data_IF_830070380204
#
_entry.id   IF_830070380204
#
_cell.length_a   1.000
_cell.length_b   1.000
_cell.length_c   1.000
_cell.angle_alpha   90.00
_cell.angle_beta   90.00
_cell.angle_gamma   90.00
#
_symmetry.space_group_name_H-M   'P 1'
#
loop_
_entity.id
_entity.type
_entity.pdbx_description
1 polymer ?
#
# COMPACT_ATOMS: atom_id res chain seq x y z
N UNK A 1 21.05 -38.04 -97.89
CA UNK A 1 20.08 -36.36 -98.16
C UNK A 1 19.80 -36.63 -96.32
N UNK A 2 20.51 -35.59 -95.51
CA UNK A 2 20.65 -35.47 -93.90
C UNK A 2 19.30 -35.81 -93.21
N UNK A 3 20.59 -36.83 -92.25
CA UNK A 3 19.79 -36.71 -90.82
C UNK A 3 19.65 -35.45 -90.08
N UNK A 4 18.53 -35.15 -89.10
CA UNK A 4 18.38 -35.24 -87.68
C UNK A 4 16.93 -34.56 -87.63
N UNK A 5 16.33 -35.14 -86.53
CA UNK A 5 15.16 -35.36 -86.06
C UNK A 5 15.67 -34.24 -84.62
N UNK A 6 15.25 -32.62 -84.70
CA UNK A 6 15.42 -32.35 -83.41
C UNK A 6 14.78 -32.62 -81.94
N UNK A 7 15.21 -33.06 -81.12
CA UNK A 7 14.73 -33.59 -79.88
C UNK A 7 14.76 -31.97 -78.76
N UNK A 8 13.58 -31.77 -79.26
CA UNK A 8 13.32 -30.60 -78.26
C UNK A 8 13.32 -30.64 -76.75
N UNK A 9 14.96 -30.29 -76.47
CA UNK A 9 15.24 -30.38 -74.96
C UNK A 9 14.15 -28.93 -74.26
N UNK A 10 13.17 -29.64 -73.65
CA UNK A 10 12.60 -28.38 -72.64
C UNK A 10 13.47 -28.88 -71.62
N UNK A 11 14.18 -27.41 -71.59
CA UNK A 11 14.79 -27.12 -70.12
C UNK A 11 13.78 -26.80 -68.96
N UNK A 12 13.49 -27.34 -68.28
CA UNK A 12 12.76 -27.01 -67.32
C UNK A 12 13.26 -26.43 -66.13
N UNK A 13 13.44 -25.29 -66.18
CA UNK A 13 14.10 -24.00 -65.42
C UNK A 13 13.70 -24.48 -64.05
N UNK A 14 13.78 -25.34 -63.28
CA UNK A 14 13.98 -25.30 -61.78
C UNK A 14 14.47 -24.60 -61.35
N UNK A 15 13.38 -23.55 -61.12
CA UNK A 15 13.69 -22.25 -60.29
C UNK A 15 13.83 -23.26 -58.59
N UNK A 16 15.33 -23.63 -58.43
CA UNK A 16 15.45 -23.53 -57.40
C UNK A 16 15.96 -22.81 -56.33
N UNK A 17 14.14 -22.38 -55.91
CA UNK A 17 14.29 -20.96 -54.56
C UNK A 17 15.75 -21.71 -53.46
N UNK A 18 16.76 -21.31 -53.48
CA UNK A 18 17.33 -21.17 -52.21
C UNK A 18 16.72 -20.49 -51.36
N UNK A 19 16.69 -21.11 -50.10
CA UNK A 19 16.19 -20.74 -48.85
C UNK A 19 16.74 -21.15 -47.79
N UNK A 20 17.24 -19.96 -46.88
CA UNK A 20 18.01 -20.57 -45.35
C UNK A 20 17.29 -20.33 -44.33
N UNK A 21 17.44 -20.37 -42.85
CA UNK A 21 17.06 -20.42 -41.80
C UNK A 21 17.39 -18.60 -41.46
N UNK A 22 16.21 -18.18 -40.80
CA UNK A 22 16.05 -16.11 -40.71
C UNK A 22 17.39 -16.09 -40.06
N UNK A 23 17.53 -14.78 -39.87
CA UNK A 23 18.56 -14.08 -39.55
C UNK A 23 17.66 -13.34 -38.36
N UNK A 24 18.74 -13.39 -37.20
CA UNK A 24 18.19 -13.22 -35.39
C UNK A 24 17.47 -11.79 -35.90
N UNK A 25 16.49 -11.92 -34.78
CA UNK A 25 16.01 -11.02 -34.63
C UNK A 25 16.22 -9.58 -33.63
N UNK A 26 16.03 -8.31 -33.75
CA UNK A 26 16.98 -7.42 -33.01
C UNK A 26 16.01 -6.17 -32.43
N UNK A 27 16.42 -4.91 -31.99
CA UNK A 27 16.02 -3.79 -31.54
C UNK A 27 14.56 -4.40 -30.50
N UNK A 28 15.03 -5.27 -29.23
CA UNK A 28 14.37 -5.68 -27.92
C UNK A 28 13.87 -4.41 -27.45
N UNK A 29 12.56 -4.00 -27.26
CA UNK A 29 12.17 -2.92 -26.63
C UNK A 29 11.02 -3.68 -25.59
N UNK A 30 11.28 -3.00 -24.36
CA UNK A 30 9.64 -3.33 -23.11
C UNK A 30 9.39 -2.11 -23.37
N UNK A 31 7.89 -2.42 -22.97
CA UNK A 31 6.91 -1.28 -22.87
C UNK A 31 5.78 -2.14 -21.60
N UNK A 32 5.05 -1.25 -21.65
CA UNK A 32 3.61 -1.15 -20.76
C UNK A 32 4.22 -2.65 -19.49
N UNK A 33 5.07 -1.68 -18.19
CA UNK A 33 5.22 -2.22 -17.16
C UNK A 33 4.67 -2.36 -16.21
N UNK A 34 3.56 -3.46 -16.32
CA UNK A 34 2.31 -3.61 -15.70
C UNK A 34 3.35 -4.71 -13.99
N UNK A 35 2.69 -4.66 -13.06
CA UNK A 35 2.87 -5.52 -11.58
C UNK A 35 3.21 -7.02 -12.49
N UNK A 36 2.86 -7.44 -13.31
CA UNK A 36 2.88 -9.13 -13.67
C UNK A 36 2.74 -9.12 -15.25
N UNK A 37 3.21 -8.16 -15.88
CA UNK A 37 2.73 -8.17 -17.72
C UNK A 37 3.99 -7.47 -17.87
N UNK A 38 4.38 -7.29 -19.12
CA UNK A 38 5.35 -6.57 -19.47
C UNK A 38 5.02 -6.84 -21.36
N UNK A 39 5.15 -5.72 -22.09
CA UNK A 39 4.87 -6.01 -23.24
C UNK A 39 6.41 -5.69 -24.04
N UNK A 40 6.48 -6.89 -24.55
CA UNK A 40 7.83 -7.31 -25.83
C UNK A 40 7.50 -6.50 -27.07
N UNK A 41 8.54 -5.54 -27.70
CA UNK A 41 8.65 -5.66 -28.71
C UNK A 41 9.76 -5.85 -30.00
N UNK A 42 10.05 -6.20 -30.74
CA UNK A 42 11.18 -6.82 -32.01
C UNK A 42 10.99 -6.63 -33.16
N UNK A 43 12.15 -6.37 -33.83
CA UNK A 43 12.15 -6.10 -35.66
C UNK A 43 12.50 -7.55 -36.11
N UNK A 44 12.18 -7.72 -36.86
CA UNK A 44 12.44 -9.32 -37.24
C UNK A 44 13.69 -9.05 -38.38
N UNK A 45 14.80 -9.77 -38.57
CA UNK A 45 15.50 -10.50 -39.18
C UNK A 45 15.42 -10.92 -40.88
N UNK A 46 16.05 -10.46 -41.68
CA UNK A 46 15.90 -11.25 -42.99
C UNK A 46 15.13 -13.06 -42.65
N UNK A 47 14.13 -13.17 -43.69
CA UNK A 47 13.79 -14.47 -43.69
C UNK A 47 14.28 -15.40 -44.53
N UNK A 48 15.16 -14.88 -45.55
CA UNK A 48 16.35 -15.49 -46.11
C UNK A 48 15.29 -16.63 -47.26
N UNK A 49 14.45 -16.20 -47.80
CA UNK A 49 13.72 -16.24 -49.11
C UNK A 49 12.86 -17.77 -48.75
N UNK A 50 12.16 -17.42 -47.26
CA UNK A 50 11.89 -18.59 -46.34
C UNK A 50 10.79 -17.33 -45.80
N UNK A 51 9.25 -17.25 -45.69
CA UNK A 51 8.52 -17.30 -44.57
C UNK A 51 8.72 -17.27 -43.43
N UNK A 52 9.07 -16.26 -42.13
CA UNK A 52 8.98 -16.58 -40.92
C UNK A 52 7.45 -17.23 -40.34
N UNK A 53 7.31 -18.21 -39.90
CA UNK A 53 6.30 -18.84 -39.19
C UNK A 53 6.12 -18.71 -37.88
N UNK A 54 7.04 -18.31 -37.70
CA UNK A 54 6.24 -17.86 -35.50
C UNK A 54 7.70 -17.76 -35.33
N UNK A 55 8.05 -16.79 -34.02
CA UNK A 55 9.02 -16.20 -33.15
C UNK A 55 9.00 -17.09 -31.93
N UNK A 56 10.38 -17.21 -31.30
CA UNK A 56 10.42 -18.22 -29.94
C UNK A 56 11.02 -17.15 -28.90
N UNK A 57 9.67 -17.01 -27.98
CA UNK A 57 10.27 -16.11 -26.59
C UNK A 57 11.19 -16.85 -25.86
N UNK A 58 12.17 -16.53 -24.99
CA UNK A 58 13.01 -17.11 -24.32
C UNK A 58 12.94 -16.09 -23.16
N UNK A 59 13.52 -16.59 -21.93
CA UNK A 59 13.84 -15.65 -20.96
C UNK A 59 14.54 -16.41 -20.35
N UNK A 60 15.57 -15.42 -19.46
CA UNK A 60 16.74 -15.76 -18.18
C UNK A 60 15.65 -15.50 -16.86
N UNK A 61 15.70 -16.05 -16.37
CA UNK A 61 15.54 -15.71 -14.67
C UNK A 61 16.80 -15.60 -13.83
N UNK A 62 17.80 -14.62 -13.77
CA UNK A 62 19.26 -14.22 -13.61
C UNK A 62 19.14 -14.82 -11.41
N UNK A 63 18.07 -14.35 -11.08
CA UNK A 63 18.06 -14.80 -9.55
C UNK A 63 17.78 -16.76 -9.08
N UNK A 64 17.10 -16.78 -10.30
CA UNK A 64 16.50 -18.33 -10.10
C UNK A 64 18.15 -19.23 -10.54
N UNK A 65 18.03 -19.13 -11.70
CA UNK A 65 19.44 -19.81 -12.60
C UNK A 65 20.13 -19.03 -13.32
N UNK A 66 20.82 -18.26 -12.83
CA UNK A 66 22.12 -17.44 -13.83
C UNK A 66 21.87 -18.13 -15.21
N UNK A 67 22.50 -17.62 -16.27
CA UNK A 67 22.96 -18.47 -17.40
C UNK A 67 22.08 -19.25 -18.47
N UNK A 68 20.67 -19.96 -17.32
CA UNK A 68 19.81 -20.99 -18.37
C UNK A 68 18.39 -20.09 -19.29
N UNK A 69 18.35 -20.34 -19.96
CA UNK A 69 17.57 -19.64 -20.97
C UNK A 69 16.11 -20.56 -20.99
N UNK A 70 15.04 -20.35 -20.83
CA UNK A 70 13.83 -21.26 -21.12
C UNK A 70 12.67 -20.28 -21.90
N UNK A 71 12.19 -21.55 -22.12
CA UNK A 71 11.26 -21.35 -23.47
C UNK A 71 9.88 -20.58 -22.64
N UNK A 72 9.32 -19.24 -23.30
CA UNK A 72 8.44 -18.55 -22.66
C UNK A 72 7.10 -18.89 -23.99
N UNK A 73 7.08 -18.80 -24.80
CA UNK A 73 6.04 -18.34 -25.70
C UNK A 73 6.30 -18.88 -27.31
N UNK A 74 5.20 -18.82 -28.05
CA UNK A 74 5.15 -19.38 -29.33
C UNK A 74 4.62 -18.21 -29.94
N UNK A 75 5.21 -17.13 -31.00
CA UNK A 75 3.93 -15.72 -31.24
C UNK A 75 3.93 -15.67 -33.10
N UNK A 76 2.99 -15.44 -33.39
CA UNK A 76 2.81 -15.62 -34.73
C UNK A 76 3.55 -14.94 -35.53
N UNK A 77 4.25 -15.61 -36.72
CA UNK A 77 5.47 -14.59 -37.69
C UNK A 77 5.15 -13.55 -37.93
N UNK A 78 3.53 -12.88 -38.11
CA UNK A 78 2.70 -11.66 -38.55
C UNK A 78 3.06 -10.77 -37.66
N UNK A 79 3.46 -11.27 -36.23
CA UNK A 79 3.08 -10.80 -34.88
C UNK A 79 4.75 -10.11 -34.06
N UNK A 80 4.94 -8.98 -34.15
CA UNK A 80 6.40 -8.78 -33.55
C UNK A 80 6.38 -7.83 -32.11
N UNK A 81 5.26 -8.33 -31.58
CA UNK A 81 4.67 -7.99 -30.33
C UNK A 81 4.64 -8.84 -29.37
N UNK A 82 4.44 -9.00 -28.24
CA UNK A 82 3.95 -10.19 -27.18
C UNK A 82 3.94 -9.14 -25.83
N UNK A 83 2.57 -10.10 -25.21
CA UNK A 83 2.45 -9.39 -23.85
C UNK A 83 2.71 -10.51 -22.77
N UNK A 84 4.08 -10.43 -22.39
CA UNK A 84 4.16 -11.21 -21.27
C UNK A 84 3.61 -12.00 -19.68
N UNK A 85 3.11 -12.72 -19.25
CA UNK A 85 3.45 -12.91 -17.79
C UNK A 85 4.09 -13.11 -17.28
N UNK A 86 4.11 -12.52 -16.16
CA UNK A 86 5.27 -12.59 -14.92
C UNK A 86 5.26 -13.36 -13.74
N UNK A 87 6.13 -13.59 -13.09
CA UNK A 87 5.85 -14.08 -11.60
C UNK A 87 6.36 -13.04 -10.74
N UNK A 88 5.66 -12.86 -9.54
CA UNK A 88 6.59 -11.54 -8.77
C UNK A 88 8.40 -11.74 -8.41
N UNK A 89 8.80 -10.72 -8.04
CA UNK A 89 9.60 -10.82 -7.17
C UNK A 89 10.61 -11.57 -8.17
N UNK A 90 11.27 -11.36 -9.32
CA UNK A 90 12.03 -11.60 -10.19
C UNK A 90 12.05 -11.06 -11.28
N UNK A 91 14.01 -11.25 -11.39
CA UNK A 91 14.40 -10.18 -12.62
C UNK A 91 14.45 -11.26 -13.69
N UNK A 92 13.99 -10.85 -15.40
CA UNK A 92 14.17 -11.28 -16.64
C UNK A 92 15.06 -10.63 -17.40
N UNK A 93 15.53 -11.45 -18.34
CA UNK A 93 15.86 -11.08 -19.52
C UNK A 93 15.34 -11.85 -20.42
N UNK A 94 14.60 -10.87 -21.92
CA UNK A 94 14.37 -11.80 -22.88
C UNK A 94 15.20 -11.65 -23.45
N UNK A 95 15.14 -12.68 -24.60
CA UNK A 95 15.59 -13.27 -26.43
C UNK A 95 14.63 -13.90 -27.04
N UNK A 96 14.72 -13.56 -28.48
CA UNK A 96 13.69 -13.69 -29.52
C UNK A 96 14.11 -14.69 -30.50
N UNK A 97 13.79 -15.75 -31.23
CA UNK A 97 14.00 -16.07 -32.44
C UNK A 97 13.68 -16.43 -33.08
N UNK A 98 13.46 -16.22 -34.25
CA UNK A 98 12.91 -16.37 -35.71
C UNK A 98 12.87 -18.31 -36.44
N UNK A 99 11.66 -18.63 -36.60
CA UNK A 99 11.41 -19.92 -37.19
C UNK A 99 10.94 -19.63 -38.55
N UNK A 100 11.59 -20.66 -39.52
CA UNK A 100 10.78 -20.65 -41.00
C UNK A 100 10.97 -22.42 -40.55
N UNK A 101 10.66 -22.85 -42.83
CA UNK A 101 10.42 -23.99 -42.67
C UNK A 101 12.28 -24.75 -43.09
N UNK A 102 12.93 -23.92 -42.99
CA UNK A 102 14.18 -24.66 -42.67
C UNK A 102 14.97 -24.63 -41.41
N UNK A 103 14.60 -23.90 -40.30
CA UNK A 103 14.82 -23.98 -39.01
C UNK A 103 14.67 -22.68 -38.34
N UNK A 104 15.17 -22.69 -37.22
CA UNK A 104 15.39 -21.71 -36.24
C UNK A 104 16.78 -20.50 -36.13
N UNK A 105 16.72 -19.46 -36.23
CA UNK A 105 17.67 -18.36 -36.49
C UNK A 105 18.72 -18.96 -35.19
N UNK A 106 19.75 -18.04 -35.10
CA UNK A 106 20.51 -17.79 -33.42
C UNK A 106 19.54 -16.87 -32.79
N UNK A 107 19.55 -16.92 -31.31
CA UNK A 107 18.99 -16.26 -30.70
C UNK A 107 19.30 -14.39 -30.82
N UNK A 108 18.65 -13.50 -30.23
CA UNK A 108 18.84 -12.34 -30.57
C UNK A 108 19.44 -12.20 -29.49
N UNK A 109 20.09 -10.53 -29.62
CA UNK A 109 21.14 -10.12 -28.06
C UNK A 109 19.71 -10.36 -26.99
N UNK A 110 19.98 -9.91 -25.87
CA UNK A 110 18.94 -10.24 -24.50
C UNK A 110 18.50 -8.57 -24.76
N UNK A 111 17.25 -8.39 -24.28
CA UNK A 111 17.28 -7.27 -23.61
C UNK A 111 17.51 -6.50 -22.68
N UNK A 112 17.20 -5.70 -22.59
CA UNK A 112 17.30 -4.62 -20.77
C UNK A 112 16.56 -5.78 -19.59
N UNK A 113 17.23 -5.69 -18.58
CA UNK A 113 16.79 -6.46 -17.50
C UNK A 113 15.20 -5.32 -16.69
N UNK A 114 14.54 -6.37 -16.75
CA UNK A 114 13.22 -5.98 -15.61
C UNK A 114 12.80 -6.92 -14.89
N UNK A 115 13.12 -6.14 -13.48
CA UNK A 115 12.61 -7.07 -12.30
C UNK A 115 10.96 -6.71 -11.99
N UNK A 116 9.73 -7.64 -11.75
CA UNK A 116 8.80 -7.60 -11.10
C UNK A 116 8.60 -7.48 -9.85
N UNK A 117 7.62 -6.59 -9.13
CA UNK A 117 7.72 -6.22 -7.63
C UNK A 117 6.85 -7.33 -6.96
N UNK A 118 7.42 -7.23 -5.67
CA UNK A 118 6.76 -8.06 -4.76
C UNK A 118 5.10 -8.45 -4.88
N UNK A 119 4.80 -9.22 -4.58
CA UNK A 119 3.42 -9.54 -4.13
C UNK A 119 2.23 -9.50 -3.24
N UNK A 120 3.45 -8.33 -2.75
CA UNK A 120 2.60 -7.85 -1.43
C UNK A 120 2.46 -6.32 -1.73
N UNK A 121 2.69 -5.90 -1.67
CA UNK A 121 2.45 -4.41 -2.39
C UNK A 121 1.46 -3.59 -2.23
N UNK A 122 0.20 -4.09 -2.47
CA UNK A 122 -1.00 -3.43 -2.67
C UNK A 122 -1.42 -3.18 -1.20
N UNK A 123 -1.45 -4.42 -0.22
CA UNK A 123 -2.12 -4.39 0.46
C UNK A 123 -1.70 -3.88 2.08
N UNK A 124 0.21 -3.75 1.78
CA UNK A 124 0.63 -2.71 2.71
C UNK A 124 0.21 -0.84 3.23
N UNK A 125 -0.25 -0.65 2.07
CA UNK A 125 -0.52 0.83 1.61
C UNK A 125 -2.60 0.90 2.11
N UNK A 126 -3.09 -0.32 2.07
CA UNK A 126 -4.37 -0.38 2.08
C UNK A 126 -4.29 -0.47 3.70
N UNK A 127 -3.64 -1.06 4.43
CA UNK A 127 -3.46 -1.74 5.68
C UNK A 127 -2.98 -0.37 6.87
N UNK A 128 -2.04 0.61 6.21
CA UNK A 128 -1.91 1.48 7.11
C UNK A 128 -2.52 2.38 6.77
N UNK A 129 -2.85 2.70 5.41
CA UNK A 129 -4.26 3.88 5.65
C UNK A 129 -5.04 3.49 6.42
N UNK A 130 -5.91 2.57 6.96
CA UNK A 130 -6.97 1.95 7.00
C UNK A 130 -6.22 2.24 8.99
N UNK A 131 -5.18 1.81 9.47
CA UNK A 131 -4.41 1.42 10.50
C UNK A 131 -4.72 3.19 11.33
N UNK A 132 -3.98 4.01 10.50
CA UNK A 132 -3.94 5.25 10.86
C UNK A 132 -5.05 5.81 10.70
N UNK A 133 -6.08 5.52 10.26
CA UNK A 133 -7.50 5.97 10.07
C UNK A 133 -7.89 5.92 11.09
N UNK A 134 -8.08 4.64 11.90
CA UNK A 134 -8.78 3.87 12.96
C UNK A 134 -8.48 4.54 14.36
N UNK A 135 -6.63 4.27 14.66
CA UNK A 135 -6.11 4.35 15.59
C UNK A 135 -6.13 6.32 15.75
N UNK A 136 -6.11 7.03 14.80
CA UNK A 136 -6.30 8.83 14.74
C UNK A 136 -8.23 8.79 15.45
N UNK A 137 -9.06 8.42 14.62
CA UNK A 137 -10.70 8.11 15.36
C UNK A 137 -10.66 8.32 16.52
N UNK A 138 -10.24 6.69 16.88
CA UNK A 138 -10.23 6.65 18.24
C UNK A 138 -9.56 7.15 19.17
N UNK A 139 -8.51 7.66 18.76
CA UNK A 139 -7.75 8.83 19.70
C UNK A 139 -8.56 10.50 19.74
N UNK A 140 -9.36 10.44 18.63
CA UNK A 140 -9.94 11.68 18.60
C UNK A 140 -11.14 11.05 19.93
N UNK A 141 -11.58 10.33 19.37
CA UNK A 141 -13.30 9.82 20.53
C UNK A 141 -12.78 9.81 21.94
N UNK A 142 -11.81 9.09 22.38
CA UNK A 142 -11.29 9.50 23.70
C UNK A 142 -11.05 10.90 24.13
N UNK A 143 -9.71 11.58 23.26
CA UNK A 143 -9.80 12.52 23.85
C UNK A 143 -11.13 13.67 24.20
N UNK A 144 -12.31 13.82 23.38
CA UNK A 144 -13.05 14.27 23.14
C UNK A 144 -13.94 14.19 24.37
N UNK A 145 -14.17 12.78 25.20
CA UNK A 145 -14.82 12.35 26.02
C UNK A 145 -14.05 12.83 26.99
N UNK A 146 -13.08 12.26 26.94
CA UNK A 146 -12.16 13.15 28.59
C UNK A 146 -12.47 14.43 28.79
N UNK A 147 -12.20 15.81 27.70
CA UNK A 147 -12.78 16.70 27.66
C UNK A 147 -13.90 17.35 28.60
N UNK A 148 -15.16 16.43 27.57
CA UNK A 148 -16.44 16.16 28.55
C UNK A 148 -16.34 15.96 29.45
N UNK A 149 -15.89 15.06 30.05
CA UNK A 149 -16.15 14.31 31.49
C UNK A 149 -15.31 15.56 32.39
N UNK A 150 -14.39 16.00 32.41
CA UNK A 150 -13.61 16.75 32.58
C UNK A 150 -14.01 18.34 33.06
N UNK A 151 -14.44 18.90 31.72
CA UNK A 151 -15.61 20.35 32.11
C UNK A 151 -16.81 19.88 32.53
N UNK A 152 -17.50 18.22 32.50
CA UNK A 152 -18.57 18.52 33.24
C UNK A 152 -18.49 18.42 34.97
N UNK A 153 -17.23 17.52 35.42
CA UNK A 153 -16.77 17.31 36.87
C UNK A 153 -16.21 19.12 37.46
N UNK A 154 -15.40 19.93 36.49
CA UNK A 154 -15.45 21.03 37.03
C UNK A 154 -16.63 21.94 37.24
N UNK A 155 -17.59 21.83 36.35
CA UNK A 155 -18.54 22.76 36.21
C UNK A 155 -19.34 22.00 37.49
N UNK A 156 -19.66 20.92 37.74
CA UNK A 156 -20.34 20.48 38.97
C UNK A 156 -19.47 21.51 40.42
N UNK A 157 -18.32 21.20 40.55
CA UNK A 157 -17.52 21.32 41.34
C UNK A 157 -17.91 22.68 41.61
N UNK A 158 -17.70 23.83 40.83
CA UNK A 158 -18.03 25.49 40.83
C UNK A 158 -19.03 25.69 41.10
N UNK A 159 -20.19 24.98 40.44
CA UNK A 159 -21.87 24.90 41.49
C UNK A 159 -21.90 24.65 43.11
N UNK A 160 -21.39 23.57 43.29
CA UNK A 160 -21.38 23.19 44.67
C UNK A 160 -20.17 24.19 45.45
N UNK A 161 -19.43 24.81 45.25
CA UNK A 161 -18.83 25.91 45.94
C UNK A 161 -19.17 27.14 45.44
N UNK A 162 -20.35 27.78 44.85
CA UNK A 162 -21.16 28.78 44.66
C UNK A 162 -22.30 28.88 45.63
N UNK A 163 -22.95 27.57 45.45
CA UNK A 163 -23.89 27.18 46.39
C UNK A 163 -23.85 27.32 47.67
N UNK A 164 -22.17 26.44 48.21
CA UNK A 164 -21.91 26.60 49.51
C UNK A 164 -21.15 28.05 49.87
N UNK A 165 -20.84 28.77 49.24
CA UNK A 165 -20.61 30.10 50.24
C UNK A 165 -21.84 30.92 49.70
N UNK A 166 -22.73 30.54 48.65
CA UNK A 166 -23.88 31.23 48.86
C UNK A 166 -24.89 31.16 50.55
N UNK A 167 -25.13 29.87 50.90
CA UNK A 167 -25.72 29.25 52.03
C UNK A 167 -25.10 30.11 53.03
N UNK A 168 -23.89 29.84 53.30
CA UNK A 168 -22.54 30.59 54.24
C UNK A 168 -22.86 32.12 54.50
N UNK A 169 -23.36 32.65 53.53
CA UNK A 169 -23.35 34.22 53.57
C UNK A 169 -25.15 34.36 53.82
N UNK A 170 -25.69 33.66 53.44
CA UNK A 170 -27.27 33.93 54.21
C UNK A 170 -27.34 33.40 55.37
N UNK A 171 -27.08 32.77 55.70
CA UNK A 171 -26.66 32.11 57.37
C UNK A 171 -26.24 33.06 58.14
N UNK A 172 -25.13 33.54 57.80
CA UNK A 172 -24.30 34.63 58.45
C UNK A 172 -25.23 35.90 58.33
N UNK A 173 -26.36 36.07 57.78
CA UNK A 173 -26.96 37.80 57.18
C UNK A 173 -28.28 37.44 58.17
N UNK A 174 -28.80 35.89 58.45
CA UNK A 174 -30.07 35.82 59.19
C UNK A 174 -30.01 35.74 60.64
N UNK A 175 -28.12 35.06 60.92
CA UNK A 175 -28.19 35.26 62.39
C UNK A 175 -27.80 36.41 63.14
N UNK A 176 -27.21 37.13 62.51
CA UNK A 176 -26.85 38.92 62.48
C UNK A 176 -28.29 39.23 63.13
N UNK A 177 -29.09 38.98 62.18
CA UNK A 177 -30.46 40.20 62.13
C UNK A 177 -31.47 39.06 63.31
N UNK A 178 -30.90 38.31 64.07
CA UNK A 178 -31.76 37.68 65.05
C UNK A 178 -31.53 37.68 66.48
N UNK A 179 -30.14 38.47 66.50
CA UNK A 179 -29.52 38.79 67.81
C UNK A 179 -29.49 37.89 68.55
N UNK A 180 -28.55 36.76 68.35
CA UNK A 180 -29.02 35.47 69.20
C UNK A 180 -27.00 35.50 69.96
N UNK A 181 -27.05 35.29 71.15
CA UNK A 181 -25.76 35.10 71.70
C UNK A 181 -24.86 35.22 70.95
N UNK A 182 -23.71 36.13 70.71
CA UNK A 182 -22.35 36.28 69.84
C UNK A 182 -21.38 34.56 70.45
N UNK A 183 -21.91 34.44 71.51
CA UNK A 183 -21.12 32.67 71.70
C UNK A 183 -21.65 31.80 70.69
N UNK A 184 -22.90 31.69 70.74
CA UNK A 184 -23.78 30.86 69.93
C UNK A 184 -23.29 30.74 68.81
N UNK A 185 -23.48 32.22 67.63
CA UNK A 185 -22.88 32.75 66.39
C UNK A 185 -21.55 32.29 66.43
N UNK A 186 -21.02 32.35 67.01
CA UNK A 186 -19.40 31.84 67.14
C UNK A 186 -19.08 30.32 66.81
N UNK A 187 -19.75 29.50 67.65
CA UNK A 187 -19.80 27.96 67.97
C UNK A 187 -20.31 27.70 66.46
N UNK A 188 -21.55 27.95 66.20
CA UNK A 188 -22.45 27.39 65.11
C UNK A 188 -21.29 28.12 63.63
N UNK A 189 -21.25 29.07 63.26
CA UNK A 189 -20.02 29.66 62.41
C UNK A 189 -18.58 28.79 62.24
N UNK A 190 -18.38 27.93 63.50
CA UNK A 190 -16.76 27.92 63.29
C UNK A 190 -17.38 26.64 63.34
N UNK A 191 -17.91 25.94 63.75
CA UNK A 191 -18.87 24.41 63.44
C UNK A 191 -19.18 24.01 61.58
N UNK A 192 -20.02 25.11 61.11
CA UNK A 192 -20.42 24.96 59.77
C UNK A 192 -19.28 25.50 58.92
N UNK A 193 -18.14 26.42 59.74
CA UNK A 193 -17.10 26.07 58.65
C UNK A 193 -16.12 25.15 58.21
N UNK A 194 -16.30 24.16 59.59
CA UNK A 194 -15.17 22.94 60.08
C UNK A 194 -16.04 22.02 59.05
N UNK A 195 -17.10 21.91 59.40
CA UNK A 195 -18.01 20.88 58.64
C UNK A 195 -17.47 21.32 56.90
N UNK A 196 -18.08 22.32 56.48
CA UNK A 196 -18.01 22.73 54.86
C UNK A 196 -16.69 22.79 54.22
N UNK A 197 -15.47 23.30 55.41
CA UNK A 197 -14.02 23.02 54.83
C UNK A 197 -13.31 21.75 54.99
N UNK A 198 -14.23 20.66 55.81
CA UNK A 198 -13.62 19.41 55.45
C UNK A 198 -14.68 18.31 54.30
N UNK A 199 -15.96 18.73 54.17
CA UNK A 199 -16.66 18.03 53.03
C UNK A 199 -15.93 18.79 51.89
N UNK A 200 -15.79 20.12 51.47
CA UNK A 200 -14.85 20.90 50.54
C UNK A 200 -13.29 20.28 49.86
N UNK A 201 -12.72 19.58 51.38
CA UNK A 201 -11.28 19.21 51.32
C UNK A 201 -11.55 17.92 50.91
N UNK A 202 -12.59 16.72 51.38
CA UNK A 202 -12.51 15.69 51.38
C UNK A 202 -13.19 15.49 49.56
N UNK A 203 -14.01 16.17 48.90
CA UNK A 203 -14.83 16.33 47.80
C UNK A 203 -13.01 16.69 46.82
N UNK A 204 -12.45 17.62 47.38
CA UNK A 204 -11.46 18.06 46.48
C UNK A 204 -10.34 17.30 46.15
N UNK A 205 -9.81 16.53 47.04
CA UNK A 205 -9.13 15.16 47.22
C UNK A 205 -9.80 13.80 46.90
N UNK A 206 -10.89 13.53 46.91
CA UNK A 206 -11.58 12.77 45.85
C UNK A 206 -11.28 13.12 44.60
N UNK A 207 -12.29 13.62 44.20
CA UNK A 207 -12.32 14.26 42.48
C UNK A 207 -10.28 14.57 41.87
N UNK A 208 -9.63 14.91 43.18
CA UNK A 208 -8.42 15.17 41.98
C UNK A 208 -7.78 13.27 42.23
N UNK A 209 -8.17 12.64 43.34
CA UNK A 209 -7.49 11.41 43.00
C UNK A 209 -7.88 10.54 41.63
N UNK A 210 -9.04 10.56 41.46
CA UNK A 210 -10.21 10.13 40.63
C UNK A 210 -9.12 10.44 38.85
N UNK A 211 -9.35 12.14 38.86
CA UNK A 211 -8.65 12.42 37.99
C UNK A 211 -7.17 12.18 37.37
N UNK A 212 -6.23 11.82 38.89
CA UNK A 212 -4.84 11.28 38.58
C UNK A 212 -5.05 9.93 38.10
N UNK A 213 -6.00 9.17 38.77
CA UNK A 213 -6.21 7.64 38.52
C UNK A 213 -6.47 7.70 37.07
N UNK A 214 -7.21 8.53 36.50
CA UNK A 214 -7.85 8.29 34.86
C UNK A 214 -6.70 8.54 33.99
N UNK A 215 -5.97 9.49 34.66
CA UNK A 215 -4.58 10.17 33.62
C UNK A 215 -3.33 9.11 33.56
N UNK A 216 -3.08 8.35 34.87
CA UNK A 216 -2.29 7.09 34.95
C UNK A 216 -2.44 5.90 33.83
N UNK A 217 -3.75 5.78 34.34
CA UNK A 217 -4.52 4.73 33.65
C UNK A 217 -4.09 5.11 32.36
N UNK A 218 -4.47 6.24 31.72
CA UNK A 218 -3.91 6.03 30.11
C UNK A 218 -2.76 6.33 30.05
N UNK A 219 -2.03 6.81 30.59
CA UNK A 219 -0.64 6.55 30.12
C UNK A 219 -0.22 5.43 29.81
N UNK A 220 -0.20 3.97 30.58
CA UNK A 220 -0.30 3.57 30.78
C UNK A 220 -0.56 2.17 29.51
N UNK A 221 -1.82 2.80 28.83
CA UNK A 221 -2.47 2.04 27.92
C UNK A 221 -2.28 2.75 26.51
N UNK A 222 -0.68 3.94 26.12
CA UNK A 222 -0.64 3.72 25.03
C UNK A 222 1.03 3.47 25.17
#
# INVERSE_FOLDING_TARGET
MMMMTMMKIRVMSWLFCVSDIPNPPFDLELSDHEERRVRLTWTPGNDNNSPILHFVIEFEATILQPDRWHRLERVSGEQTTAELPLSPYITYRFRVLAVNAQGASLASLPSETFTTQPAGQGLSHSLSLSHTHCLSHSLALTRSIFLSHSLYLTRSRSYALSHALSLKLSLSHTLYLSNLSHSLYLSLALSLSQTLSHSLYLTLSLSLSHTCYLTFSLTLSL
#
